data_IF_520248541569
#
_entry.id   IF_520248541569
#
_cell.length_a   1.000
_cell.length_b   1.000
_cell.length_c   1.000
_cell.angle_alpha   90.00
_cell.angle_beta   90.00
_cell.angle_gamma   90.00
#
_symmetry.space_group_name_H-M   'P 1'
#
loop_
_entity.id
_entity.type
_entity.pdbx_description
1 polymer ?
#
# COMPACT_ATOMS: atom_id res chain seq x y z
N UNK A 1 3.67 24.39 10.21
CA UNK A 1 2.89 23.43 10.91
C UNK A 1 1.58 23.06 10.57
N UNK A 2 1.27 21.93 10.14
CA UNK A 2 -0.25 21.22 9.49
C UNK A 2 -1.08 20.87 10.57
N UNK A 3 -1.73 20.95 10.66
CA UNK A 3 -3.37 21.19 11.13
C UNK A 3 -4.07 19.43 10.47
N UNK A 4 -4.71 18.54 11.16
CA UNK A 4 -5.69 17.83 10.39
C UNK A 4 -6.78 18.18 11.35
N UNK A 5 -8.03 18.60 11.12
CA UNK A 5 -9.00 18.52 11.84
C UNK A 5 -9.55 17.25 11.92
N UNK A 6 -10.41 16.49 13.23
CA UNK A 6 -10.83 15.68 13.58
C UNK A 6 -11.91 15.67 14.39
N UNK A 7 -13.31 15.43 14.03
CA UNK A 7 -14.41 16.28 14.90
C UNK A 7 -14.92 15.06 15.46
N UNK A 8 -14.53 13.83 15.10
CA UNK A 8 -15.28 12.27 15.60
C UNK A 8 -14.30 11.55 16.38
N UNK A 9 -15.10 10.31 16.90
CA UNK A 9 -14.41 9.31 17.69
C UNK A 9 -13.51 8.23 17.16
N UNK A 10 -12.12 7.74 17.14
CA UNK A 10 -12.22 6.58 16.72
C UNK A 10 -12.40 5.83 16.98
N UNK A 11 -13.50 4.71 16.90
CA UNK A 11 -13.37 3.36 17.83
C UNK A 11 -14.59 2.27 16.82
N UNK A 12 -15.16 1.15 17.35
CA UNK A 12 -15.49 -0.01 16.65
C UNK A 12 -17.06 0.80 15.66
N UNK A 13 -17.79 2.04 16.32
CA UNK A 13 -19.08 2.37 15.15
C UNK A 13 -18.80 3.24 14.31
N UNK A 14 -17.40 4.66 14.96
CA UNK A 14 -17.24 5.56 14.27
C UNK A 14 -15.95 4.85 12.86
N UNK A 15 -15.43 4.28 12.89
CA UNK A 15 -14.52 3.92 11.98
C UNK A 15 -12.79 3.75 12.84
N UNK A 16 -11.98 2.69 12.97
CA UNK A 16 -11.04 2.38 13.36
C UNK A 16 -9.99 3.41 12.26
N UNK A 17 -10.12 3.46 11.21
CA UNK A 17 -9.62 4.44 10.40
C UNK A 17 -10.04 5.36 9.51
N UNK A 18 -9.42 7.11 9.42
CA UNK A 18 -10.02 7.81 9.02
C UNK A 18 -8.83 8.25 7.91
N UNK A 19 -9.18 8.95 6.71
CA UNK A 19 -8.34 9.77 6.03
C UNK A 19 -8.86 11.33 6.39
N UNK A 20 -7.57 11.78 6.86
CA UNK A 20 -7.32 13.15 7.19
C UNK A 20 -6.84 14.20 6.31
N UNK A 21 -7.66 15.38 6.02
CA UNK A 21 -7.02 16.37 5.20
C UNK A 21 -6.68 17.72 5.99
N UNK A 22 -5.76 18.35 5.38
CA UNK A 22 -5.30 19.29 6.79
C UNK A 22 -5.54 20.24 6.48
N UNK A 23 -5.96 21.59 7.24
CA UNK A 23 -6.92 22.84 7.20
C UNK A 23 -5.43 23.81 7.36
N UNK A 24 -5.50 24.00 5.49
CA UNK A 24 -4.18 25.34 5.16
C UNK A 24 -4.94 27.05 5.27
N UNK A 25 -6.39 26.94 5.88
CA UNK A 25 -6.83 28.53 5.48
C UNK A 25 -6.88 28.69 7.01
N UNK A 26 -6.84 27.85 7.98
CA UNK A 26 -6.72 28.30 9.63
C UNK A 26 -8.05 28.32 10.17
N UNK A 27 -9.39 27.90 9.39
CA UNK A 27 -10.59 27.39 9.63
C UNK A 27 -11.54 26.95 10.80
N UNK A 28 -10.11 25.64 11.23
CA UNK A 28 -10.72 24.42 11.92
C UNK A 28 -11.62 23.61 10.88
N UNK A 29 -11.60 23.60 9.73
CA UNK A 29 -11.80 22.68 8.87
C UNK A 29 -11.33 22.15 7.93
N UNK A 30 -11.27 20.27 7.41
CA UNK A 30 -10.22 19.79 6.97
C UNK A 30 -10.73 20.65 5.42
N UNK A 31 -9.54 21.19 4.54
CA UNK A 31 -9.71 21.36 3.09
C UNK A 31 -10.13 19.70 2.36
N UNK A 32 -10.99 19.44 2.19
CA UNK A 32 -10.87 18.05 1.10
C UNK A 32 -10.75 18.93 0.28
N UNK A 33 -9.60 17.99 -0.54
CA UNK A 33 -8.67 18.27 -1.58
C UNK A 33 -9.39 17.18 -2.55
N UNK A 34 -8.87 18.15 -4.03
CA UNK A 34 -9.26 17.04 -5.06
C UNK A 34 -8.75 15.34 -4.80
N UNK A 35 -9.59 14.86 -5.35
CA UNK A 35 -9.14 13.24 -5.26
C UNK A 35 -7.81 13.00 -5.69
N UNK A 36 -6.63 12.99 -5.41
CA UNK A 36 -5.70 12.54 -6.21
C UNK A 36 -5.90 11.34 -7.08
N UNK A 37 -5.00 11.77 -8.44
CA UNK A 37 -5.62 11.15 -9.27
C UNK A 37 -5.02 9.43 -9.14
N UNK A 38 -5.86 8.47 -9.13
CA UNK A 38 -5.81 7.16 -8.50
C UNK A 38 -5.40 6.51 -9.86
N UNK A 39 -4.06 5.47 -9.25
CA UNK A 39 -3.79 4.67 -10.44
C UNK A 39 -3.53 3.37 -9.99
N UNK A 40 -3.62 2.19 -10.99
CA UNK A 40 -3.60 0.65 -11.22
C UNK A 40 -2.42 0.74 -11.45
N UNK A 41 -1.45 -0.02 -10.54
CA UNK A 41 -0.25 -0.38 -10.83
C UNK A 41 0.10 -2.54 -10.82
N UNK A 42 -0.13 -2.64 -11.47
CA UNK A 42 0.46 -4.18 -12.02
C UNK A 42 1.62 -4.70 -11.69
N UNK A 43 1.29 -5.44 -10.40
CA UNK A 43 2.94 -6.04 -9.83
C UNK A 43 2.76 -8.06 -10.02
N UNK A 44 3.69 -7.91 -10.52
CA UNK A 44 4.15 -9.49 -11.17
C UNK A 44 5.34 -10.10 -10.43
N UNK A 45 4.91 -11.04 -9.70
CA UNK A 45 6.37 -11.69 -9.07
C UNK A 45 6.35 -13.14 -9.82
N UNK A 46 7.84 -13.41 -9.45
CA UNK A 46 8.47 -14.63 -9.93
C UNK A 46 8.71 -15.55 -8.82
N UNK A 47 8.74 -16.08 -8.45
CA UNK A 47 9.31 -16.98 -7.15
C UNK A 47 10.24 -17.80 -8.21
N UNK A 48 11.32 -18.12 -7.95
CA UNK A 48 12.64 -18.61 -8.12
C UNK A 48 11.66 -20.62 -8.01
N UNK A 49 12.63 -21.21 -8.83
CA UNK A 49 12.39 -22.92 -9.02
C UNK A 49 13.47 -23.38 -8.30
N UNK A 50 13.93 -22.64 -7.15
CA UNK A 50 15.22 -23.58 -6.24
C UNK A 50 14.22 -24.21 -4.98
N UNK A 51 15.10 -25.05 -4.94
CA UNK A 51 14.71 -26.40 -3.15
C UNK A 51 14.21 -25.15 -2.39
N UNK A 52 12.97 -24.92 -1.96
CA UNK A 52 12.49 -23.82 -0.53
C UNK A 52 12.69 -22.60 -1.22
N UNK A 53 12.70 -22.24 -2.01
CA UNK A 53 11.68 -21.02 -2.46
C UNK A 53 10.56 -20.69 -2.45
N UNK A 54 9.97 -21.27 -2.13
CA UNK A 54 8.53 -21.04 -2.13
C UNK A 54 8.38 -20.43 -0.30
N UNK A 55 6.80 -19.47 -0.04
CA UNK A 55 7.24 -19.27 1.20
C UNK A 55 5.47 -19.19 1.37
N UNK A 56 5.02 -19.32 2.75
CA UNK A 56 3.96 -18.92 3.27
C UNK A 56 3.62 -17.29 4.53
N UNK A 57 4.81 -17.20 4.32
CA UNK A 57 5.01 -15.63 4.51
C UNK A 57 3.85 -14.62 4.44
N UNK A 58 3.51 -13.48 4.94
CA UNK A 58 2.78 -12.51 4.53
C UNK A 58 4.02 -11.33 3.42
N UNK A 59 3.46 -11.56 2.32
CA UNK A 59 4.62 -10.54 1.22
C UNK A 59 4.42 -8.84 1.59
N UNK A 60 5.24 -7.92 1.41
CA UNK A 60 4.11 -6.43 1.34
C UNK A 60 5.54 -5.93 0.54
N UNK A 61 5.04 -4.75 -0.32
CA UNK A 61 5.62 -3.82 -1.26
C UNK A 61 5.62 -2.61 -1.13
N UNK A 62 5.86 -2.03 -1.36
CA UNK A 62 6.64 -0.34 -1.66
C UNK A 62 6.72 0.08 -2.73
N UNK A 63 6.05 0.71 -3.48
CA UNK A 63 6.20 1.58 -4.35
C UNK A 63 6.90 2.83 -4.86
N UNK A 64 8.07 3.16 -5.19
CA UNK A 64 8.28 4.71 -4.90
C UNK A 64 9.04 5.08 -6.15
N UNK A 65 8.29 6.64 -6.82
CA UNK A 65 8.76 7.16 -7.79
C UNK A 65 9.13 8.55 -7.57
N UNK A 66 9.05 9.51 -8.18
CA UNK A 66 10.05 10.64 -8.77
C UNK A 66 8.72 11.78 -7.88
N UNK A 67 7.31 11.72 -8.10
CA UNK A 67 6.01 12.63 -7.81
C UNK A 67 5.22 11.65 -6.04
N UNK A 68 6.37 10.89 -5.79
CA UNK A 68 5.73 10.45 -4.66
C UNK A 68 5.89 8.45 -4.04
N UNK A 69 5.11 8.12 -2.99
CA UNK A 69 5.00 7.31 -2.59
C UNK A 69 3.89 6.07 -2.94
N UNK A 70 3.73 4.70 -3.07
CA UNK A 70 3.04 3.63 -2.47
C UNK A 70 3.37 3.24 -0.83
N UNK A 71 2.41 3.36 -0.06
CA UNK A 71 2.98 2.71 0.91
C UNK A 71 2.63 1.55 1.54
N UNK A 72 3.22 0.79 2.05
CA UNK A 72 3.09 -0.43 1.94
C UNK A 72 1.81 -1.21 2.07
N UNK A 73 1.84 -2.26 1.63
CA UNK A 73 0.62 -3.13 0.91
C UNK A 73 1.26 -4.49 0.68
N UNK A 74 0.31 -5.20 1.43
CA UNK A 74 -0.14 -6.73 1.44
C UNK A 74 -0.05 -6.76 -0.15
N UNK A 75 1.02 -7.97 0.00
CA UNK A 75 0.49 -8.75 -1.50
C UNK A 75 -0.39 -10.28 -1.30
N UNK A 76 -2.05 -10.03 -1.54
CA UNK A 76 -2.24 -11.35 -1.50
C UNK A 76 -3.82 -11.52 -2.19
N UNK A 77 -4.23 -12.16 -2.81
CA UNK A 77 -5.22 -12.38 -3.69
C UNK A 77 -5.58 -13.99 -3.88
N UNK A 78 -4.85 -14.74 -3.28
CA UNK A 78 -5.20 -16.65 -3.59
C UNK A 78 -4.63 -17.17 -2.23
N UNK A 79 -5.04 -18.26 -1.62
CA UNK A 79 -4.31 -18.92 -0.66
C UNK A 79 -3.37 -19.01 -1.22
N UNK A 80 -2.58 -19.45 -1.58
CA UNK A 80 -0.98 -19.93 -1.86
C UNK A 80 -0.85 -19.26 -3.35
N UNK A 81 -0.47 -17.98 -2.75
CA UNK A 81 0.80 -16.99 -3.40
C UNK A 81 1.96 -17.54 -3.23
N UNK A 82 3.40 -17.23 -3.90
CA UNK A 82 4.21 -17.16 -3.80
C UNK A 82 5.24 -18.59 -3.81
N UNK A 83 4.53 -19.54 -4.35
CA UNK A 83 4.88 -21.02 -4.60
C UNK A 83 6.22 -20.78 -5.13
N UNK A 84 7.51 -21.89 -5.01
CA UNK A 84 8.29 -22.46 -5.81
C UNK A 84 7.63 -22.48 -7.53
N UNK A 85 8.33 -22.07 -8.27
CA UNK A 85 8.21 -21.86 -9.84
C UNK A 85 7.41 -20.91 -10.32
N UNK A 86 6.15 -20.69 -9.13
CA UNK A 86 5.27 -20.17 -10.08
C UNK A 86 5.25 -18.39 -9.59
N UNK A 87 4.08 -18.16 -10.29
CA UNK A 87 4.34 -16.97 -11.23
C UNK A 87 2.92 -15.57 -10.45
N UNK A 88 3.03 -15.01 -10.16
CA UNK A 88 1.55 -14.41 -9.20
C UNK A 88 1.57 -12.88 -9.66
N UNK A 89 0.45 -12.16 -10.01
CA UNK A 89 0.07 -11.07 -10.31
C UNK A 89 -0.82 -10.36 -9.44
N UNK A 90 -0.32 -8.95 -8.97
CA UNK A 90 -1.08 -8.55 -8.22
C UNK A 90 -1.75 -6.94 -8.72
N UNK A 91 -2.81 -6.26 -8.53
CA UNK A 91 -3.58 -5.21 -8.60
C UNK A 91 -2.88 -4.23 -8.14
N UNK A 92 -2.39 -2.96 -7.41
CA UNK A 92 -2.48 -2.44 -6.08
C UNK A 92 -2.97 -0.86 -6.66
N UNK A 93 -3.83 -0.83 -6.11
CA UNK A 93 -4.34 0.71 -6.42
C UNK A 93 -3.03 2.27 -5.59
N UNK A 94 -3.11 3.47 -6.38
CA UNK A 94 -2.25 3.96 -5.58
C UNK A 94 -2.56 5.56 -5.89
N UNK A 95 -2.15 6.81 -5.79
CA UNK A 95 -1.40 8.13 -5.99
C UNK A 95 -0.32 7.32 -7.54
N UNK A 96 -0.62 8.60 -8.34
CA UNK A 96 0.35 8.68 -9.51
C UNK A 96 1.50 8.79 -8.80
N UNK A 97 2.56 7.82 -8.96
CA UNK A 97 3.97 7.96 -8.28
C UNK A 97 4.95 8.67 -9.37
N UNK A 98 4.59 8.84 -10.54
CA UNK A 98 5.63 9.37 -11.67
C UNK A 98 6.34 7.63 -12.29
N UNK A 99 7.49 8.78 -12.45
CA UNK A 99 8.61 7.64 -12.87
C UNK A 99 8.76 6.61 -11.56
N UNK A 100 8.72 5.23 -11.80
CA UNK A 100 8.97 4.59 -10.74
C UNK A 100 10.62 4.31 -10.65
N UNK A 101 11.30 4.33 -9.63
CA UNK A 101 12.51 4.38 -9.05
C UNK A 101 12.93 3.36 -9.01
N UNK A 102 12.19 2.76 -7.64
CA UNK A 102 12.20 1.49 -7.04
C UNK A 102 11.06 1.08 -6.16
N UNK A 103 11.56 -0.60 -6.10
CA UNK A 103 10.41 -0.86 -4.89
C UNK A 103 10.91 -1.65 -3.64
N UNK A 104 10.53 -1.14 -2.50
CA UNK A 104 10.90 -2.25 -1.01
C UNK A 104 9.88 -3.35 -0.94
N UNK A 105 10.70 -4.50 -1.10
CA UNK A 105 10.02 -5.74 -0.47
C UNK A 105 10.15 -6.23 0.61
N UNK A 106 9.08 -6.56 1.16
CA UNK A 106 9.68 -7.34 2.94
C UNK A 106 8.71 -8.53 2.94
N UNK A 107 8.92 -9.22 3.89
CA UNK A 107 8.12 -10.34 4.55
C UNK A 107 8.10 -10.50 6.15
N UNK A 108 6.81 -10.97 6.40
CA UNK A 108 6.95 -10.87 7.92
C UNK A 108 7.43 -12.26 8.51
N UNK A 109 8.12 -13.08 8.13
CA UNK A 109 8.94 -14.54 8.34
C UNK A 109 8.48 -14.56 9.20
N UNK A 110 7.18 -14.90 8.84
CA UNK A 110 5.94 -16.17 9.51
C UNK A 110 5.61 -17.21 8.40
N UNK A 111 7.06 -17.57 7.39
CA UNK A 111 6.54 -18.52 6.82
C UNK A 111 7.09 -19.95 7.58
N UNK A 112 6.62 -21.05 6.91
CA UNK A 112 7.20 -22.59 7.18
C UNK A 112 8.57 -22.98 6.83
#
# INVERSE_FOLDING_TARGET
>A
TLIFPFNDWIDREHGLTHLLYPDRDGDGLADKGEVADTKDYRITVYTSDLRAAGTDANVFIEVHGDQGFIGQTKLENAANNFERGRKDAFDVAGVDVGEITHVVVSHDNKGL
#
